data_IF_314814167579
#
_entry.id   IF_314814167579
#
_cell.length_a   1.000
_cell.length_b   1.000
_cell.length_c   1.000
_cell.angle_alpha   90.00
_cell.angle_beta   90.00
_cell.angle_gamma   90.00
#
_symmetry.space_group_name_H-M   'P 1'
#
loop_
_entity.id
_entity.type
_entity.pdbx_description
1 polymer ?
#
# COMPACT_ATOMS: atom_id res chain seq x y z
N UNK A 1 11.71 -2.23 -6.73
CA UNK A 1 11.13 -3.51 -5.91
C UNK A 1 11.29 -3.60 -4.68
N UNK A 2 12.08 -2.29 -3.95
CA UNK A 2 12.36 -2.02 -2.63
C UNK A 2 12.16 -1.04 -2.00
N UNK A 3 10.63 -0.46 -2.15
CA UNK A 3 10.09 0.88 -1.65
C UNK A 3 9.23 0.46 -0.24
N UNK A 4 8.65 -0.51 -0.09
CA UNK A 4 7.89 -0.90 1.27
C UNK A 4 9.18 -1.87 1.80
N UNK A 5 10.31 -2.32 1.71
CA UNK A 5 11.41 -2.90 2.59
C UNK A 5 12.37 -1.90 3.39
N UNK A 6 12.49 -0.51 2.31
CA UNK A 6 13.17 0.66 2.74
C UNK A 6 12.40 1.53 3.88
N UNK A 7 10.68 1.26 3.77
CA UNK A 7 9.80 1.97 4.35
C UNK A 7 9.51 1.53 5.34
N UNK A 8 9.55 0.26 5.73
CA UNK A 8 10.18 -0.71 6.96
C UNK A 8 11.29 -0.29 7.77
N UNK A 9 12.25 -0.20 7.05
CA UNK A 9 13.83 0.25 7.57
C UNK A 9 13.64 1.46 8.24
N UNK A 10 12.83 2.39 7.76
CA UNK A 10 12.79 3.70 8.14
C UNK A 10 11.91 3.68 9.16
N UNK A 11 10.48 3.05 9.42
CA UNK A 11 9.44 2.86 10.69
C UNK A 11 10.30 2.09 11.72
N UNK A 12 11.32 1.11 11.90
CA UNK A 12 11.91 0.28 12.89
C UNK A 12 12.97 1.50 13.98
N UNK A 13 12.41 1.60 14.89
CA UNK A 13 12.78 1.98 16.25
C UNK A 13 12.69 3.56 15.88
N UNK A 14 11.03 3.91 15.46
CA UNK A 14 11.22 5.27 15.25
C UNK A 14 9.55 5.65 15.46
N UNK A 15 8.64 5.38 16.66
CA UNK A 15 7.88 5.74 16.97
C UNK A 15 6.96 6.53 16.42
N UNK A 16 7.19 7.96 16.46
CA UNK A 16 6.43 9.00 16.11
C UNK A 16 6.20 9.25 14.39
N UNK A 17 6.72 7.93 13.74
CA UNK A 17 6.95 8.16 12.20
C UNK A 17 5.96 7.82 11.67
N UNK A 18 5.40 8.21 10.31
CA UNK A 18 4.74 7.68 9.55
C UNK A 18 5.14 7.65 8.30
N UNK A 19 5.67 6.24 7.33
CA UNK A 19 5.71 6.15 6.80
C UNK A 19 5.18 5.90 5.23
N UNK A 20 4.17 7.14 4.51
CA UNK A 20 3.02 6.78 3.62
C UNK A 20 4.43 6.60 2.16
N UNK A 21 4.42 5.52 1.65
CA UNK A 21 4.99 4.73 0.92
C UNK A 21 4.37 4.39 -0.40
N UNK A 22 4.38 5.13 -1.53
CA UNK A 22 4.03 4.69 -2.73
C UNK A 22 4.52 3.55 -3.07
N UNK A 23 3.71 2.86 -3.74
CA UNK A 23 3.75 1.14 -4.61
C UNK A 23 3.26 1.36 -5.77
N UNK A 24 4.28 1.47 -7.32
CA UNK A 24 3.34 0.77 -8.34
C UNK A 24 3.19 -0.26 -8.57
N UNK A 25 2.25 -0.71 -8.83
CA UNK A 25 1.27 -1.93 -9.17
C UNK A 25 2.41 -2.77 -10.36
N UNK A 26 3.24 -2.42 -11.02
CA UNK A 26 4.24 -2.95 -12.04
C UNK A 26 5.40 -3.45 -11.13
N UNK A 27 5.90 -2.10 -10.12
CA UNK A 27 6.52 -3.13 -8.79
C UNK A 27 6.44 -3.91 -7.89
N UNK A 28 4.91 -3.99 -7.80
CA UNK A 28 4.60 -5.03 -7.24
C UNK A 28 4.36 -6.35 -7.65
N UNK A 29 4.98 -6.80 -8.66
CA UNK A 29 5.04 -7.69 -9.31
C UNK A 29 6.72 -8.60 -9.58
N UNK A 30 7.35 -7.48 -8.90
CA UNK A 30 8.99 -7.93 -8.46
C UNK A 30 9.08 -8.89 -7.27
N UNK A 31 9.69 -9.75 -7.65
CA UNK A 31 9.87 -10.63 -5.87
C UNK A 31 10.50 -9.55 -4.85
N UNK A 32 10.97 -8.68 -4.74
CA UNK A 32 11.32 -8.41 -3.59
C UNK A 32 10.59 -7.79 -2.76
N UNK A 33 9.44 -7.00 -3.50
CA UNK A 33 8.22 -6.04 -3.06
C UNK A 33 7.06 -7.33 -2.66
N UNK A 34 6.96 -8.24 -3.69
CA UNK A 34 6.13 -9.24 -2.85
C UNK A 34 6.33 -9.78 -1.96
N UNK A 35 7.92 -10.01 -1.56
CA UNK A 35 7.79 -10.43 -0.18
C UNK A 35 8.24 -9.39 0.93
N UNK A 36 8.11 -8.18 0.71
CA UNK A 36 8.31 -7.49 1.63
C UNK A 36 7.20 -6.93 2.35
N UNK A 37 6.01 -6.88 1.50
CA UNK A 37 4.61 -7.13 2.44
C UNK A 37 4.19 -7.64 3.76
N UNK A 38 5.34 -9.01 3.57
CA UNK A 38 5.51 -9.61 5.10
C UNK A 38 5.80 -8.43 6.24
N UNK A 39 6.62 -7.08 5.96
CA UNK A 39 7.63 -6.65 6.88
C UNK A 39 6.36 -6.05 7.98
N UNK A 40 5.49 -5.98 8.04
CA UNK A 40 4.16 -5.83 9.02
C UNK A 40 4.62 -6.95 9.75
N UNK A 41 4.82 -8.18 9.23
CA UNK A 41 4.99 -9.01 10.82
C UNK A 41 5.75 -8.92 11.68
N UNK A 42 7.25 -8.33 11.26
CA UNK A 42 7.96 -7.18 12.23
C UNK A 42 7.77 -6.64 13.19
N UNK A 43 6.99 -5.45 12.84
CA UNK A 43 6.53 -4.19 13.25
C UNK A 43 6.20 -4.62 14.80
N UNK A 44 6.54 -3.78 15.74
CA UNK A 44 6.06 -3.66 16.94
C UNK A 44 5.78 -1.78 17.48
N UNK A 45 4.42 -2.16 17.30
CA UNK A 45 3.54 -0.39 17.60
C UNK A 45 3.82 0.22 18.85
N UNK A 46 4.66 -0.51 19.71
CA UNK A 46 5.24 -0.03 20.92
C UNK A 46 6.88 0.73 20.96
N UNK A 47 7.35 0.09 19.89
CA UNK A 47 8.53 0.98 19.88
C UNK A 47 8.84 1.37 18.05
N UNK A 48 8.36 0.52 17.33
CA UNK A 48 8.40 1.41 15.67
C UNK A 48 7.38 2.34 15.22
N UNK A 49 7.15 3.21 14.17
CA UNK A 49 6.35 3.96 13.73
C UNK A 49 5.72 2.50 12.73
N UNK A 50 4.80 3.76 12.12
CA UNK A 50 3.73 2.56 10.64
C UNK A 50 4.00 3.33 9.73
N UNK A 51 3.96 2.16 8.74
CA UNK A 51 4.45 1.76 6.93
C UNK A 51 2.74 2.67 6.62
N UNK A 52 2.31 2.97 5.73
CA UNK A 52 1.12 3.15 5.39
C UNK A 52 1.48 3.20 3.70
N UNK A 53 1.49 1.85 3.47
CA UNK A 53 1.67 1.62 1.50
C UNK A 53 0.39 1.70 0.69
N UNK A 54 0.59 2.78 -0.35
CA UNK A 54 -0.70 2.89 -1.43
C UNK A 54 0.21 2.40 -2.71
N UNK A 55 -0.59 1.17 -2.77
CA UNK A 55 -0.82 0.75 -3.95
C UNK A 55 -1.42 1.33 -5.39
N UNK A 56 -0.11 2.40 -5.75
CA UNK A 56 -1.03 2.71 -6.97
C UNK A 56 -0.81 2.51 -8.49
N UNK A 57 -2.74 1.50 -8.15
CA UNK A 57 -3.18 0.59 -8.89
C UNK A 57 -3.38 1.25 -10.36
N UNK A 58 -2.29 2.08 -11.04
CA UNK A 58 -3.23 2.62 -12.47
C UNK A 58 -2.98 1.69 -13.77
N UNK A 59 -2.93 0.34 -13.59
CA UNK A 59 -3.50 -0.85 -14.19
C UNK A 59 -2.17 -0.74 -15.52
N UNK A 60 -1.22 -0.09 -15.49
CA UNK A 60 -0.38 -0.58 -16.81
C UNK A 60 1.22 0.05 -15.96
N UNK A 61 2.22 -1.20 -16.29
CA UNK A 61 3.60 -0.83 -16.96
C UNK A 61 3.72 -0.39 -17.79
N UNK A 62 5.37 -0.45 -18.25
CA UNK A 62 5.81 0.15 -19.60
C UNK A 62 4.93 0.18 -21.10
N UNK A 63 5.08 -1.45 -21.06
CA UNK A 63 4.04 -2.07 -22.46
C UNK A 63 2.71 -3.02 -22.09
N UNK A 64 2.54 -2.66 -20.85
CA UNK A 64 1.96 -4.20 -20.68
C UNK A 64 0.87 -3.45 -19.15
N UNK A 65 -0.24 -4.13 -18.91
CA UNK A 65 -1.46 -4.42 -17.68
C UNK A 65 -0.50 -4.62 -17.10
N UNK A 66 -0.86 -4.61 -15.78
CA UNK A 66 -0.45 -5.47 -14.62
C UNK A 66 -0.95 -6.48 -13.71
N UNK A 67 -0.41 -7.06 -13.08
CA UNK A 67 -0.97 -8.37 -12.79
C UNK A 67 -2.20 -7.67 -11.51
N UNK A 68 -1.93 -7.21 -10.52
CA UNK A 68 -3.05 -6.68 -9.66
C UNK A 68 -3.94 -5.80 -10.40
N UNK A 69 -3.88 -4.92 -11.21
CA UNK A 69 -4.54 -4.04 -12.39
C UNK A 69 -5.45 -4.61 -12.91
N UNK A 70 -5.43 -6.11 -12.82
CA UNK A 70 -6.71 -6.91 -13.47
C UNK A 70 -6.97 -7.62 -12.82
N UNK A 71 -6.87 -7.93 -10.74
CA UNK A 71 -7.83 -8.79 -10.13
C UNK A 71 -8.93 -7.63 -9.93
N UNK A 72 -9.96 -8.76 -9.59
CA UNK A 72 -10.97 -8.05 -9.25
C UNK A 72 -10.49 -6.96 -7.32
N UNK A 73 -11.56 -6.35 -7.34
CA UNK A 73 -11.70 -5.53 -6.21
C UNK A 73 -11.72 -6.94 -4.92
N UNK A 74 -12.84 -7.97 -4.90
CA UNK A 74 -12.45 -9.05 -3.76
C UNK A 74 -11.01 -9.45 -3.89
N UNK A 75 -10.38 -9.86 -4.90
CA UNK A 75 -8.93 -10.44 -4.85
C UNK A 75 -8.32 -9.70 -4.60
N UNK A 76 -8.40 -8.80 -4.37
CA UNK A 76 -6.94 -7.65 -3.85
C UNK A 76 -7.32 -7.49 -2.65
N UNK A 77 -8.41 -7.94 -2.44
CA UNK A 77 -9.31 -6.98 -0.76
C UNK A 77 -8.44 -8.48 0.01
N UNK A 78 -9.07 -10.05 -0.63
CA UNK A 78 -8.59 -11.15 0.16
C UNK A 78 -6.66 -11.34 -0.08
N UNK A 79 -6.17 -10.73 -0.81
CA UNK A 79 -4.72 -10.52 -0.80
C UNK A 79 -3.88 -9.63 0.22
N UNK A 80 -5.06 -8.76 0.44
CA UNK A 80 -4.11 -7.76 1.63
C UNK A 80 -4.35 -7.85 2.74
N UNK A 81 -5.44 -8.59 2.79
CA UNK A 81 -6.19 -8.83 4.12
C UNK A 81 -5.54 -10.10 4.57
N UNK A 82 -4.97 -11.31 4.13
CA UNK A 82 -4.22 -12.25 3.77
C UNK A 82 -2.74 -12.16 4.11
N UNK A 83 -2.53 -10.83 3.96
CA UNK A 83 -1.30 -10.30 4.97
C UNK A 83 -1.30 -10.27 5.92
N UNK A 84 -2.54 -9.85 5.98
CA UNK A 84 -2.37 -8.80 7.47
C UNK A 84 -3.06 -7.43 7.66
N UNK A 85 -3.08 -6.41 6.23
CA UNK A 85 -3.63 -5.35 6.26
C UNK A 85 -5.38 -5.27 6.16
N UNK A 86 -5.23 -3.95 6.54
CA UNK A 86 -6.99 -3.47 6.21
C UNK A 86 -7.05 -2.88 4.93
N UNK A 87 -6.83 -3.16 3.57
CA UNK A 87 -7.25 -2.42 2.68
C UNK A 87 -8.30 -1.69 2.71
N UNK A 88 -8.23 -0.04 2.04
CA UNK A 88 -9.37 0.50 1.95
C UNK A 88 -9.53 1.23 0.59
N UNK A 89 -10.02 1.19 -0.26
CA UNK A 89 -10.03 1.51 -2.07
C UNK A 89 -10.35 3.12 -2.22
N UNK A 90 -10.02 3.45 -2.97
CA UNK A 90 -9.91 5.19 -3.49
C UNK A 90 -9.97 4.85 -4.71
N UNK A 91 -11.11 4.41 -5.68
CA UNK A 91 -11.43 4.73 -7.23
C UNK A 91 -12.52 5.60 -7.86
N UNK A 92 -11.81 6.35 -9.30
CA UNK A 92 -12.70 7.17 -9.95
C UNK A 92 -12.14 8.06 -11.41
N UNK A 93 -12.55 8.68 -11.46
CA UNK A 93 -11.73 9.31 -12.67
C UNK A 93 -12.14 11.13 -12.62
N UNK A 94 -12.87 11.22 -11.55
CA UNK A 94 -13.40 12.84 -11.53
C UNK A 94 -12.80 13.44 -10.55
N UNK A 95 -11.82 14.36 -10.50
CA UNK A 95 -11.13 14.90 -9.77
C UNK A 95 -11.44 15.50 -8.44
N UNK A 96 -13.28 15.90 -8.69
CA UNK A 96 -13.45 16.63 -7.35
C UNK A 96 -14.12 15.51 -6.23
N UNK A 97 -14.65 14.81 -7.07
CA UNK A 97 -15.24 12.80 -6.13
C UNK A 97 -13.80 12.69 -5.70
N UNK A 98 -12.46 12.10 -6.21
CA UNK A 98 -11.19 11.45 -5.71
C UNK A 98 -11.11 12.45 -5.13
N UNK A 99 -10.91 13.64 -4.87
CA UNK A 99 -10.48 14.04 -4.05
C UNK A 99 -11.21 14.14 -2.49
N UNK A 100 -12.24 14.26 -2.42
CA UNK A 100 -13.01 14.03 -1.24
C UNK A 100 -12.94 12.99 -1.08
N UNK A 101 -12.87 11.78 -1.43
CA UNK A 101 -12.39 10.25 -1.12
C UNK A 101 -11.52 10.39 -0.89
N UNK A 102 -10.42 10.32 -1.55
CA UNK A 102 -8.98 10.36 -0.89
C UNK A 102 -8.90 11.08 0.46
N UNK A 103 -9.63 12.61 0.65
CA UNK A 103 -9.45 12.96 2.15
C UNK A 103 -10.09 11.59 3.37
N UNK A 104 -11.44 11.56 2.94
CA UNK A 104 -11.91 10.24 3.40
C UNK A 104 -11.21 9.23 4.33
N UNK A 105 -10.50 8.64 2.56
CA UNK A 105 -9.69 7.40 3.33
C UNK A 105 -8.67 7.67 4.22
N UNK A 106 -8.17 8.61 3.90
CA UNK A 106 -6.69 9.50 4.70
C UNK A 106 -7.45 9.57 6.00
N UNK A 107 -8.53 10.52 6.49
CA UNK A 107 -8.80 10.41 7.64
C UNK A 107 -9.39 9.12 8.34
N UNK A 108 -9.85 8.24 7.84
CA UNK A 108 -10.31 6.32 8.37
C UNK A 108 -8.91 5.52 8.38
N UNK A 109 -7.89 6.33 7.75
CA UNK A 109 -6.70 5.21 8.07
C UNK A 109 -5.78 6.10 9.09
N UNK A 110 -5.96 7.31 9.68
CA UNK A 110 -5.34 7.77 10.53
C UNK A 110 -5.80 8.23 11.91
N UNK A 111 -7.29 7.44 12.09
CA UNK A 111 -8.07 7.89 13.22
C UNK A 111 -8.03 6.54 13.58
#
# INVERSE_FOLDING_TARGET
>A
GYSLSHAFGAAFDNPDLIVPCVIGDGEAETGPLAASWHGIKFLNAQRDGAVLPILHLNGYKIANPTLLGRSSDEDLHQLFSGYGYQPVFVSGHEPADMHRQMAKALDTVFN
#
